data_IF_567988783796
#
_entry.id   IF_567988783796
#
_cell.length_a   1.000
_cell.length_b   1.000
_cell.length_c   1.000
_cell.angle_alpha   90.00
_cell.angle_beta   90.00
_cell.angle_gamma   90.00
#
_symmetry.space_group_name_H-M   'P 1'
#
loop_
_entity.id
_entity.type
_entity.pdbx_description
1 polymer ?
#
# COMPACT_ATOMS: atom_id res chain seq x y z
N UNK A 1 -1.41 19.68 -15.38
CA UNK A 1 -1.33 18.65 -15.63
C UNK A 1 -1.68 17.81 -13.86
N UNK A 2 -2.54 16.92 -13.78
CA UNK A 2 -3.04 16.36 -12.37
C UNK A 2 -1.67 15.49 -12.21
N UNK A 3 -0.94 15.35 -11.11
CA UNK A 3 0.44 14.11 -10.79
C UNK A 3 -0.16 13.61 -9.60
N UNK A 4 -0.13 12.46 -9.90
CA UNK A 4 -0.87 11.67 -8.17
C UNK A 4 1.15 10.94 -7.84
N UNK A 5 1.76 11.46 -6.92
CA UNK A 5 2.80 10.62 -5.80
C UNK A 5 2.50 9.25 -5.18
N UNK A 6 2.86 8.80 -5.27
CA UNK A 6 2.99 7.39 -4.58
C UNK A 6 3.73 6.81 -4.16
N UNK A 7 3.85 6.77 -2.99
CA UNK A 7 5.18 6.60 -1.61
C UNK A 7 4.54 5.22 -0.83
N UNK A 8 5.99 4.57 -1.18
CA UNK A 8 5.63 3.41 -0.11
C UNK A 8 6.22 3.57 1.57
N UNK A 9 5.02 3.49 1.94
CA UNK A 9 4.99 3.97 3.26
C UNK A 9 5.40 5.04 3.91
N UNK A 10 5.20 5.24 4.99
CA UNK A 10 5.15 7.17 5.44
C UNK A 10 6.96 7.03 6.08
N UNK A 11 7.44 6.59 5.63
CA UNK A 11 9.07 6.65 5.99
C UNK A 11 9.83 7.69 5.32
N UNK A 12 8.97 8.07 3.92
CA UNK A 12 9.74 9.18 2.56
C UNK A 12 8.43 10.57 2.87
N UNK A 13 7.69 10.12 3.52
CA UNK A 13 6.31 11.51 3.59
C UNK A 13 7.22 12.49 3.60
N UNK A 14 7.75 12.85 4.64
CA UNK A 14 8.26 14.20 5.06
C UNK A 14 9.61 14.41 4.51
N UNK A 15 10.61 13.36 3.90
CA UNK A 15 11.42 13.80 2.82
C UNK A 15 11.10 14.76 1.57
N UNK A 16 9.76 13.78 1.26
CA UNK A 16 9.43 14.57 -0.15
C UNK A 16 8.47 15.34 -0.26
N UNK A 17 8.03 15.75 0.79
CA UNK A 17 6.83 17.05 1.01
C UNK A 17 8.23 18.20 1.38
N UNK A 18 9.33 18.22 1.48
CA UNK A 18 10.63 18.86 1.00
C UNK A 18 10.88 19.63 0.18
N UNK A 19 10.90 18.42 -0.77
CA UNK A 19 11.41 19.34 -2.09
C UNK A 19 10.25 19.88 -2.51
N UNK A 20 9.11 20.26 -2.71
CA UNK A 20 8.53 21.72 -3.01
C UNK A 20 7.87 20.50 -4.74
N UNK A 21 7.93 19.39 -4.97
CA UNK A 21 7.41 19.41 -6.16
C UNK A 21 5.91 19.33 -5.91
N UNK A 22 5.29 19.33 -7.28
CA UNK A 22 3.88 19.68 -7.32
C UNK A 22 2.76 18.45 -7.65
N UNK A 23 1.80 18.27 -7.02
CA UNK A 23 0.81 17.34 -7.07
C UNK A 23 0.24 16.53 -5.88
N UNK A 24 -0.39 15.88 -6.05
CA UNK A 24 -0.97 15.17 -4.68
C UNK A 24 -0.04 14.12 -4.58
N UNK A 25 -0.12 13.85 -3.09
CA UNK A 25 0.30 12.31 -2.46
C UNK A 25 -0.31 11.39 -1.91
N UNK A 26 -0.30 10.51 -2.25
CA UNK A 26 -0.87 9.12 -1.75
C UNK A 26 0.15 8.21 -1.07
N UNK A 27 0.30 7.95 -0.11
CA UNK A 27 1.20 7.05 1.27
C UNK A 27 0.61 5.84 1.00
N UNK A 28 0.79 4.88 0.26
CA UNK A 28 0.72 3.03 -0.18
C UNK A 28 0.94 2.46 1.32
N UNK A 29 0.19 2.01 2.45
CA UNK A 29 0.70 1.72 3.07
C UNK A 29 0.65 -0.11 3.37
N UNK A 30 0.72 -0.50 1.88
CA UNK A 30 0.91 -1.99 2.03
C UNK A 30 1.36 -2.54 0.62
N UNK A 31 2.47 -2.96 0.63
CA UNK A 31 2.99 -3.70 -0.86
C UNK A 31 2.04 -5.46 -0.17
N UNK A 32 1.47 -5.98 -0.97
CA UNK A 32 1.22 -7.35 -0.62
C UNK A 32 2.24 -8.79 -0.09
N UNK A 33 3.23 -7.83 0.05
CA UNK A 33 4.29 -9.01 0.55
C UNK A 33 4.31 -9.22 1.92
N UNK A 34 3.32 -9.22 2.66
CA UNK A 34 3.08 -10.04 3.53
C UNK A 34 2.24 -10.53 4.25
N UNK A 35 1.72 -11.68 4.79
CA UNK A 35 0.62 -12.96 4.93
C UNK A 35 0.51 -14.06 4.27
N UNK A 36 -0.83 -14.53 4.08
CA UNK A 36 -1.17 -15.59 3.93
C UNK A 36 -0.76 -16.41 2.56
N UNK A 37 -0.76 -16.77 1.43
CA UNK A 37 -0.31 -17.16 -0.07
C UNK A 37 -1.56 -18.16 -0.46
N UNK A 38 -1.21 -18.37 -1.27
CA UNK A 38 -2.26 -19.85 -2.10
C UNK A 38 -1.48 -19.74 -3.53
N UNK A 39 -1.63 -21.11 -4.04
CA UNK A 39 -1.04 -21.29 -5.69
C UNK A 39 -1.86 -20.53 -6.01
N UNK A 40 -2.80 -20.16 -6.29
CA UNK A 40 -4.28 -19.90 -7.32
C UNK A 40 -4.62 -17.99 -6.67
N UNK A 41 -3.79 -17.07 -6.69
CA UNK A 41 -3.91 -15.81 -6.17
C UNK A 41 -5.52 -15.42 -7.08
N UNK A 42 -5.64 -16.19 -8.30
CA UNK A 42 -7.32 -15.29 -8.49
C UNK A 42 -8.55 -16.33 -7.64
N UNK A 43 -8.24 -16.90 -6.93
CA UNK A 43 -9.63 -17.52 -6.07
C UNK A 43 -9.69 -16.58 -5.14
N UNK A 44 -11.07 -16.73 -5.35
CA UNK A 44 -12.11 -16.27 -3.60
C UNK A 44 -10.96 -16.44 -2.60
N UNK A 45 -11.23 -17.17 -2.32
CA UNK A 45 -10.18 -17.43 -1.09
C UNK A 45 -8.92 -17.04 -0.79
N UNK A 46 -7.75 -16.37 -1.62
CA UNK A 46 -6.85 -15.97 -1.47
C UNK A 46 -7.07 -14.37 -1.21
N UNK A 47 -8.02 -13.51 -1.77
CA UNK A 47 -8.98 -12.28 -1.52
C UNK A 47 -8.84 -12.30 -0.13
N UNK A 48 -9.60 -13.55 0.34
CA UNK A 48 -10.87 -13.38 1.32
C UNK A 48 -9.55 -13.68 2.81
N UNK A 49 -8.79 -14.41 2.74
CA UNK A 49 -7.76 -14.70 3.62
C UNK A 49 -6.63 -13.26 3.98
N UNK A 50 -6.72 -12.37 2.60
CA UNK A 50 -5.75 -11.70 2.28
C UNK A 50 -6.32 -10.34 3.42
N UNK A 51 -7.50 -10.22 2.53
CA UNK A 51 -8.99 -9.00 3.62
C UNK A 51 -8.51 -9.23 5.24
N UNK A 52 -8.98 -10.67 5.12
CA UNK A 52 -8.73 -11.15 6.83
C UNK A 52 -7.56 -10.13 7.45
N UNK A 53 -6.73 -10.81 6.99
CA UNK A 53 -4.86 -10.78 7.60
C UNK A 53 -4.63 -8.99 7.81
N UNK A 54 -5.10 -8.14 7.06
CA UNK A 54 -4.51 -6.58 6.77
C UNK A 54 -5.54 -6.19 7.33
N UNK A 55 -6.87 -6.66 7.47
CA UNK A 55 -7.60 -5.75 8.94
C UNK A 55 -7.39 -6.04 10.34
N UNK A 56 -6.51 -7.10 10.25
CA UNK A 56 -6.02 -7.44 11.77
C UNK A 56 -4.70 -7.13 12.45
N UNK A 57 -3.82 -6.99 11.31
CA UNK A 57 -2.45 -7.06 11.30
C UNK A 57 -1.85 -5.17 11.68
N UNK A 58 -2.75 -4.62 10.37
CA UNK A 58 -2.06 -2.97 10.66
C UNK A 58 -3.30 -1.85 11.09
N UNK A 59 -3.73 -2.56 12.45
CA UNK A 59 -4.91 -1.77 13.00
C UNK A 59 -4.19 -0.48 13.66
#
# INVERSE_FOLDING_TARGET
>A
MKILHILNGDSTLQGFEQTGLEGDILVWREVLSEGPLEENISSGSFWKNREKWICNTFK
#
